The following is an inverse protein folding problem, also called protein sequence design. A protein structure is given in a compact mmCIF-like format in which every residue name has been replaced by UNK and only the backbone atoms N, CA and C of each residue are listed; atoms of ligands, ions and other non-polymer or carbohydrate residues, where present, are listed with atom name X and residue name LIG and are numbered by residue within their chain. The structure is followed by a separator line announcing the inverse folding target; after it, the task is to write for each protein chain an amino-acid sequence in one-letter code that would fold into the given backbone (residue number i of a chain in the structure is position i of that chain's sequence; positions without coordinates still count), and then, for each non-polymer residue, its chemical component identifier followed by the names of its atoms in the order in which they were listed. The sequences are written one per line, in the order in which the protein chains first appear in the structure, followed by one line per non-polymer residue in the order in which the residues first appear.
data_IF_033704929518
#
_entry.id   IF_033704929518
#
_cell.length_a   1.000
_cell.length_b   1.000
_cell.length_c   1.000
_cell.angle_alpha   90.00
_cell.angle_beta   90.00
_cell.angle_gamma   90.00
#
_symmetry.space_group_name_H-M   'P 1'
#
loop_
_entity.id
_entity.type
_entity.pdbx_description
1 polymer ?
#
# COMPACT_ATOMS: atom_id res chain seq x y z
N UNK A 1 13.22 -19.55 -5.41
CA UNK A 1 12.86 -17.98 -6.39
C UNK A 1 13.35 -17.29 -5.25
N UNK A 2 14.27 -16.67 -6.10
CA UNK A 2 15.14 -15.55 -5.51
C UNK A 2 14.22 -14.62 -4.96
N UNK A 3 14.16 -13.71 -3.43
CA UNK A 3 12.83 -13.20 -3.17
C UNK A 3 13.91 -11.80 -2.23
N UNK A 4 13.57 -10.74 -2.35
CA UNK A 4 14.37 -9.43 -2.03
C UNK A 4 13.64 -9.13 -0.90
N UNK A 5 13.75 -8.05 0.15
CA UNK A 5 12.70 -7.27 0.74
C UNK A 5 12.52 -6.53 0.47
N UNK A 6 10.97 -6.08 0.32
CA UNK A 6 9.94 -4.89 0.05
C UNK A 6 9.94 -3.99 1.59
N UNK A 7 9.48 -4.72 2.11
CA UNK A 7 9.19 -4.25 3.36
C UNK A 7 9.45 -5.01 4.89
N UNK A 8 10.02 -4.17 5.80
CA UNK A 8 9.97 -4.94 7.21
C UNK A 8 8.91 -3.72 7.94
N UNK A 9 7.71 -4.22 8.65
CA UNK A 9 7.05 -3.57 9.58
C UNK A 9 7.07 -4.11 11.22
N UNK A 10 7.25 -3.00 11.87
CA UNK A 10 7.55 -3.87 13.55
C UNK A 10 6.18 -3.86 13.87
N UNK A 11 5.24 -4.49 14.86
CA UNK A 11 4.22 -4.21 15.56
C UNK A 11 4.03 -3.28 16.34
N UNK A 12 5.32 -2.75 16.90
CA UNK A 12 5.53 -1.78 17.83
C UNK A 12 5.34 -0.55 16.87
N UNK A 13 5.53 -0.45 16.13
CA UNK A 13 5.47 0.75 15.08
C UNK A 13 3.95 1.44 14.48
N UNK A 14 3.39 -0.75 14.41
CA UNK A 14 2.44 -0.22 13.30
C UNK A 14 1.21 -1.17 13.72
N UNK A 15 0.67 -0.40 14.57
CA UNK A 15 -0.33 -1.16 15.75
C UNK A 15 -1.71 -1.53 15.08
N UNK A 16 -2.13 -1.43 13.66
CA UNK A 16 -2.66 -2.16 13.27
C UNK A 16 -2.68 -3.57 12.46
N UNK A 17 -1.13 -4.02 12.92
CA UNK A 17 -0.79 -5.71 11.93
C UNK A 17 -1.37 -6.11 13.19
N UNK A 18 -1.93 -7.27 12.86
CA UNK A 18 -2.22 -8.45 13.95
C UNK A 18 -1.01 -9.96 13.74
N UNK A 19 -0.32 -10.01 14.61
CA UNK A 19 0.64 -10.64 14.25
C UNK A 19 0.15 -12.40 14.86
N UNK A 20 0.55 -13.26 14.44
CA UNK A 20 0.43 -14.73 14.51
C UNK A 20 1.52 -14.91 16.06
N UNK A 21 1.22 -15.53 17.26
CA UNK A 21 1.18 -16.18 18.56
C UNK A 21 2.07 -14.86 19.06
N UNK A 22 3.72 -14.90 18.50
CA UNK A 22 4.46 -13.96 19.74
C UNK A 22 5.19 -13.43 18.61
N UNK A 23 4.94 -13.24 17.36
CA UNK A 23 5.75 -12.80 16.57
C UNK A 23 5.61 -11.15 16.72
N UNK A 24 6.30 -10.20 16.02
CA UNK A 24 6.49 -8.73 16.29
C UNK A 24 7.00 -8.33 15.36
N UNK A 25 7.51 -8.81 14.29
CA UNK A 25 7.95 -8.25 12.77
C UNK A 25 6.65 -8.84 11.85
N UNK A 26 6.81 -8.18 10.57
CA UNK A 26 6.30 -8.71 9.06
C UNK A 26 7.09 -8.52 8.43
N UNK A 27 7.98 -9.46 7.58
CA UNK A 27 8.59 -8.98 6.73
C UNK A 27 8.01 -9.30 4.86
N UNK A 28 8.08 -8.64 4.35
CA UNK A 28 7.22 -8.93 2.55
C UNK A 28 8.28 -8.54 1.67
N UNK A 29 8.37 -10.26 1.38
CA UNK A 29 9.36 -9.95 0.27
C UNK A 29 8.58 -10.44 -1.22
N UNK A 30 9.12 -9.89 -1.96
CA UNK A 30 9.15 -10.22 -3.31
C UNK A 30 10.28 -10.89 -4.43
N UNK A 31 9.28 -11.66 -5.16
CA UNK A 31 10.36 -11.94 -6.45
C UNK A 31 9.94 -10.89 -7.90
N UNK A 32 11.83 -10.25 -8.01
CA UNK A 32 11.95 -9.38 -8.63
C UNK A 32 11.92 -9.64 -10.46
N UNK A 33 11.03 -10.56 -10.62
CA UNK A 33 10.56 -11.54 -11.91
C UNK A 33 8.64 -11.13 -12.44
N UNK A 34 8.48 -11.11 -13.58
CA UNK A 34 7.58 -11.02 -13.59
C UNK A 34 6.68 -12.17 -13.68
N UNK A 35 5.33 -12.87 -12.93
CA UNK A 35 5.03 -14.00 -12.65
C UNK A 35 3.51 -13.70 -13.37
N UNK A 36 2.94 -14.73 -14.11
CA UNK A 36 1.56 -14.95 -14.94
C UNK A 36 0.73 -14.92 -13.79
N UNK A 37 -0.65 -14.40 -13.75
CA UNK A 37 -0.94 -14.50 -15.14
C UNK A 37 -1.03 -12.41 -15.00
N UNK A 38 -0.51 -12.34 -14.37
CA UNK A 38 -1.12 -10.15 -14.65
C UNK A 38 0.60 -10.14 -14.67
N UNK A 39 1.58 -10.20 -15.19
CA UNK A 39 3.15 -9.95 -14.96
C UNK A 39 3.39 -9.13 -13.79
N UNK A 40 3.17 -9.30 -12.63
CA UNK A 40 3.83 -8.76 -11.52
C UNK A 40 4.74 -10.25 -10.43
N UNK A 41 4.83 -8.89 -9.57
CA UNK A 41 6.15 -9.77 -8.57
C UNK A 41 5.49 -10.47 -7.48
N UNK A 42 5.68 -11.96 -7.90
CA UNK A 42 5.25 -12.60 -6.53
C UNK A 42 5.25 -12.71 -5.25
N UNK A 43 4.76 -12.06 -4.28
CA UNK A 43 5.12 -11.77 -3.19
C UNK A 43 5.40 -13.20 -1.76
N UNK A 44 5.56 -13.04 -1.06
CA UNK A 44 5.78 -14.11 0.30
C UNK A 44 5.76 -13.06 1.44
N UNK A 45 5.19 -13.43 2.45
CA UNK A 45 4.42 -13.07 4.07
C UNK A 45 5.31 -13.89 5.11
N UNK A 46 6.07 -13.37 5.86
CA UNK A 46 7.01 -13.65 6.93
C UNK A 46 6.52 -13.41 8.50
N UNK A 47 6.16 -13.81 9.34
CA UNK A 47 6.07 -13.70 10.54
C UNK A 47 7.23 -13.99 11.76
N UNK A 48 7.75 -12.78 12.02
CA UNK A 48 9.04 -13.29 12.69
C UNK A 48 8.77 -12.37 14.43
N UNK A 49 9.70 -13.67 15.25
CA UNK A 49 10.66 -12.36 16.20
C UNK A 49 11.54 -12.08 16.19
N UNK A 50 11.52 -10.85 15.90
CA UNK A 50 12.64 -9.85 16.02
C UNK A 50 13.73 -10.04 16.54
N UNK A 51 13.55 -10.43 17.79
CA UNK A 51 14.64 -11.30 18.99
C UNK A 51 15.44 -12.51 18.54
N UNK A 52 14.53 -13.26 17.23
CA UNK A 52 14.73 -14.39 17.25
C UNK A 52 16.08 -14.86 15.81
N UNK A 53 15.38 -13.29 15.04
CA UNK A 53 16.57 -13.02 14.15
C UNK A 53 18.25 -12.98 14.36
N UNK A 54 18.65 -13.58 14.25
CA UNK A 54 20.58 -13.95 14.33
C UNK A 54 21.39 -13.20 13.43
N UNK A 55 22.38 -13.82 12.60
CA UNK A 55 23.26 -12.86 11.76
C UNK A 55 22.24 -11.89 11.08
N UNK A 56 22.35 -11.12 11.16
CA UNK A 56 21.95 -10.32 9.58
C UNK A 56 23.07 -9.49 9.45
N UNK A 57 22.48 -10.31 7.47
CA UNK A 57 23.81 -9.89 6.71
C UNK A 57 23.96 -8.10 7.00
N UNK A 58 25.07 -7.67 6.86
CA UNK A 58 25.80 -6.44 7.06
C UNK A 58 24.96 -5.67 5.44
N UNK A 59 25.16 -6.55 4.06
CA UNK A 59 24.82 -6.30 2.97
C UNK A 59 23.72 -6.88 2.66
N UNK A 60 22.47 -6.71 2.26
CA UNK A 60 21.43 -7.23 1.46
C UNK A 60 22.06 -7.97 0.33
N UNK A 61 21.56 -9.27 0.00
CA UNK A 61 22.09 -9.71 -1.08
C UNK A 61 21.26 -9.09 -2.32
N UNK A 62 21.86 -8.81 -3.35
CA UNK A 62 21.65 -7.99 -4.54
C UNK A 62 20.87 -9.27 -5.34
N UNK A 63 20.05 -9.28 -6.00
CA UNK A 63 19.36 -9.65 -7.17
C UNK A 63 20.60 -9.66 -8.22
N UNK A 64 20.83 -10.84 -8.90
CA UNK A 64 21.98 -11.01 -10.13
C UNK A 64 20.88 -10.38 -11.27
N UNK A 65 19.86 -10.72 -11.62
CA UNK A 65 19.31 -10.32 -12.74
C UNK A 65 17.55 -9.47 -12.67
N UNK A 66 16.57 -8.72 -12.78
CA UNK A 66 15.66 -8.15 -12.77
C UNK A 66 14.79 -8.11 -13.72
N UNK A 67 13.48 -7.95 -14.40
CA UNK A 67 12.75 -7.82 -15.28
C UNK A 67 12.42 -6.18 -15.32
N UNK A 68 12.79 -5.41 -14.15
CA UNK A 68 12.61 -4.17 -14.34
C UNK A 68 12.89 -3.39 -12.88
N UNK A 69 13.76 -2.47 -13.23
CA UNK A 69 14.74 -1.43 -12.40
C UNK A 69 13.47 -1.33 -10.86
N UNK A 70 12.43 -0.41 -11.26
CA UNK A 70 11.62 -0.49 -10.00
C UNK A 70 10.76 -1.50 -9.02
N UNK A 71 11.56 -2.42 -9.63
CA UNK A 71 10.82 -4.10 -8.35
C UNK A 71 11.97 -4.30 -7.49
N UNK A 72 13.16 -3.23 -7.47
CA UNK A 72 14.48 -3.12 -6.01
C UNK A 72 14.20 -2.27 -5.52
N UNK A 73 13.46 -1.88 -4.36
CA UNK A 73 13.20 -0.74 -3.28
C UNK A 73 14.64 0.12 -3.19
N UNK A 74 14.59 1.05 -3.52
CA UNK A 74 15.58 2.17 -2.52
C UNK A 74 15.98 1.75 -0.94
N UNK A 75 16.57 1.24 -0.57
CA UNK A 75 16.51 1.38 0.94
C UNK A 75 16.52 2.88 2.07
N UNK A 76 14.95 2.89 2.57
CA UNK A 76 14.66 3.75 3.40
C UNK A 76 14.11 3.35 4.62
N UNK A 77 14.31 4.63 5.59
CA UNK A 77 13.39 4.42 6.46
C UNK A 77 12.17 4.54 6.68
N UNK A 78 11.11 3.87 7.40
CA UNK A 78 9.80 4.00 7.56
C UNK A 78 9.26 4.89 8.45
N UNK A 79 8.58 6.34 8.57
CA UNK A 79 8.04 7.29 9.15
C UNK A 79 6.37 7.23 9.70
N UNK A 80 5.98 6.13 10.38
CA UNK A 80 4.47 5.42 9.86
C UNK A 80 3.71 7.08 10.72
N UNK A 81 2.59 7.08 9.83
CA UNK A 81 1.72 8.34 9.95
C UNK A 81 0.13 7.23 10.59
N UNK A 82 -0.57 7.81 11.35
CA UNK A 82 -1.74 7.26 11.65
C UNK A 82 -2.68 7.99 11.49
N UNK A 83 -3.41 7.76 10.08
CA UNK A 83 -4.21 8.61 8.78
C UNK A 83 -6.01 7.91 9.62
N UNK A 84 -6.90 8.92 9.43
CA UNK A 84 -8.31 8.31 8.91
C UNK A 84 -8.61 8.89 7.98
N UNK A 85 -9.01 7.55 7.37
CA UNK A 85 -9.76 7.48 5.53
C UNK A 85 -11.13 6.97 5.37
N UNK A 86 -11.16 7.29 4.80
CA UNK A 86 -13.17 6.54 4.47
C UNK A 86 -13.13 5.87 3.20
N UNK A 87 -14.05 4.69 3.18
CA UNK A 87 -14.47 4.21 1.64
C UNK A 87 -14.70 5.20 0.31
N UNK A 88 -14.50 4.78 -0.47
CA UNK A 88 -14.52 5.50 -2.03
C UNK A 88 -16.25 5.69 -2.18
N UNK A 89 -16.67 6.65 -2.52
CA UNK A 89 -18.01 6.93 -2.70
C UNK A 89 -18.76 6.13 -3.54
N UNK A 90 -18.13 5.29 -4.44
CA UNK A 90 -18.75 4.42 -5.11
C UNK A 90 -18.93 3.23 -4.00
N UNK A 91 -18.53 3.18 -2.58
CA UNK A 91 -18.73 2.00 -1.94
C UNK A 91 -19.65 2.58 -0.75
N UNK A 92 -20.24 3.75 -1.12
CA UNK A 92 -20.77 4.85 0.52
C UNK A 92 -22.35 4.41 -0.27
N UNK A 93 -23.35 4.04 0.93
CA UNK A 93 -24.79 3.98 0.62
C UNK A 93 -25.26 5.31 -0.05
N UNK A 94 -26.67 5.15 -0.42
CA UNK A 94 -27.10 6.32 -1.46
C UNK A 94 -27.33 7.77 -0.17
N UNK A 95 -27.62 7.58 1.13
CA UNK A 95 -27.85 8.62 1.84
C UNK A 95 -26.72 9.08 2.13
N UNK A 96 -25.43 8.74 2.54
CA UNK A 96 -24.22 9.35 2.37
C UNK A 96 -23.84 9.65 1.14
N UNK A 97 -23.80 9.62 0.26
CA UNK A 97 -23.56 9.79 -1.18
C UNK A 97 -24.14 11.26 -0.98
N UNK A 98 -25.33 11.46 -0.65
CA UNK A 98 -26.29 12.67 -0.49
C UNK A 98 -25.80 13.70 0.43
N UNK A 99 -25.27 13.34 1.52
CA UNK A 99 -24.43 14.26 2.56
C UNK A 99 -23.04 14.50 2.18
N UNK A 100 -22.70 14.03 1.16
CA UNK A 100 -20.79 14.07 0.81
C UNK A 100 -21.20 15.51 0.01
N UNK A 101 -22.74 15.29 -0.94
CA UNK A 101 -22.81 16.31 -2.13
C UNK A 101 -22.74 17.78 -1.05
N UNK A 102 -23.65 17.23 0.18
CA UNK A 102 -24.54 18.69 0.60
C UNK A 102 -23.75 19.08 1.41
N UNK A 103 -22.07 18.91 1.61
CA UNK A 103 -21.17 19.58 2.81
C UNK A 103 -19.77 19.75 2.32
N UNK A 104 -19.75 19.80 0.37
CA UNK A 104 -18.65 20.10 -0.12
C UNK A 104 -18.83 21.78 -0.75
N UNK A 105 -17.89 22.36 -0.43
CA UNK A 105 -17.71 24.28 -0.56
C UNK A 105 -18.14 24.11 -2.17
N UNK A 106 -19.07 25.67 -2.09
CA UNK A 106 -19.38 26.10 -3.77
C UNK A 106 -18.49 26.33 -4.38
N UNK A 107 -16.65 25.96 -4.51
CA UNK A 107 -15.91 26.05 -5.34
C UNK A 107 -15.82 24.79 -5.57
N UNK A 108 -16.03 23.23 -5.03
CA UNK A 108 -15.80 22.02 -5.59
C UNK A 108 -17.49 21.14 -5.69
N UNK A 109 -18.35 22.11 -5.38
CA UNK A 109 -19.44 21.76 -5.88
C UNK A 109 -19.81 21.04 -6.81
N UNK A 110 -19.26 21.40 -8.45
CA UNK A 110 -19.86 20.23 -9.08
C UNK A 110 -18.84 18.87 -9.52
N UNK A 111 -18.30 18.58 -8.73
CA UNK A 111 -17.66 17.25 -8.26
C UNK A 111 -17.64 16.85 -6.83
N UNK A 112 -18.32 16.99 -5.94
CA UNK A 112 -18.68 16.49 -4.86
C UNK A 112 -17.81 15.12 -4.59
N UNK A 113 -17.91 14.26 -5.30
CA UNK A 113 -17.42 13.00 -4.96
C UNK A 113 -15.96 12.86 -5.71
N UNK A 114 -15.65 13.64 -5.87
CA UNK A 114 -14.43 13.73 -6.82
C UNK A 114 -13.18 14.95 -5.67
N UNK A 115 -13.78 15.47 -4.81
CA UNK A 115 -13.58 16.09 -4.04
C UNK A 115 -13.40 15.07 -2.35
N UNK A 116 -14.32 14.42 -2.61
CA UNK A 116 -14.13 13.49 -1.09
C UNK A 116 -13.28 12.17 -1.53
N UNK A 117 -13.29 11.93 -2.46
CA UNK A 117 -12.29 10.78 -3.07
C UNK A 117 -10.64 10.69 -2.96
N UNK A 118 -10.71 12.17 -3.46
CA UNK A 118 -9.27 13.43 -3.21
C UNK A 118 -8.91 13.45 -1.86
N UNK A 119 -9.54 13.65 -1.20
CA UNK A 119 -9.48 14.13 -0.03
C UNK A 119 -9.88 13.68 1.35
N UNK A 120 -10.82 12.51 0.98
CA UNK A 120 -11.05 11.52 2.42
C UNK A 120 -11.13 10.31 2.20
N UNK A 121 -11.27 9.89 1.22
CA UNK A 121 -11.47 8.23 0.73
C UNK A 121 -9.77 7.44 0.16
N UNK A 122 -10.17 6.33 0.42
CA UNK A 122 -8.90 5.62 -0.19
C UNK A 122 -7.12 6.11 -0.35
N UNK A 123 -7.21 6.79 0.92
CA UNK A 123 -5.80 7.42 0.68
C UNK A 123 -4.23 6.61 0.24
N UNK A 124 -3.85 7.23 -0.52
CA UNK A 124 -3.39 6.94 -1.93
C UNK A 124 -1.94 6.32 -0.93
N UNK A 125 -1.10 6.05 -1.83
CA UNK A 125 0.41 5.31 -0.95
C UNK A 125 0.40 4.56 -0.14
N UNK A 126 1.98 4.07 0.54
CA UNK A 126 2.19 3.03 1.44
C UNK A 126 1.10 2.69 2.11
N UNK A 127 0.52 1.98 2.51
CA UNK A 127 -0.65 2.02 4.06
C UNK A 127 -0.80 0.73 4.21
N UNK A 128 -0.67 0.83 5.70
CA UNK A 128 -1.20 -0.86 6.27
C UNK A 128 -2.80 -0.97 6.52
N UNK A 129 -3.47 -1.99 6.13
CA UNK A 129 -4.65 -1.90 6.61
C UNK A 129 -5.90 -0.80 5.60
N UNK A 130 -7.02 0.19 6.01
CA UNK A 130 -7.34 0.66 5.67
C UNK A 130 -8.25 0.39 4.73
N UNK A 131 -8.52 0.97 3.43
CA UNK A 131 -9.73 1.01 2.32
C UNK A 131 -8.66 1.07 1.31
N UNK A 132 -8.77 -0.33 0.14
CA UNK A 132 -7.89 -0.92 -0.69
C UNK A 132 -8.36 -0.11 -2.09
N UNK A 133 -7.25 0.49 -2.49
CA UNK A 133 -7.39 2.00 -3.40
C UNK A 133 -8.31 1.29 -4.73
N UNK A 134 -9.58 2.07 -5.27
CA UNK A 134 -10.10 1.48 -6.51
C UNK A 134 -8.96 1.95 -7.78
N UNK A 135 -8.43 0.85 -8.23
CA UNK A 135 -7.68 0.80 -9.38
C UNK A 135 -8.30 0.50 -10.78
N UNK A 136 -7.79 0.02 -11.69
CA UNK A 136 -8.04 -0.48 -12.75
C UNK A 136 -9.70 -1.26 -13.54
N UNK A 137 -10.00 -1.46 -12.10
CA UNK A 137 -10.89 -3.10 -12.27
C UNK A 137 -12.17 -2.43 -10.62
N UNK A 138 -13.16 -2.69 -10.66
CA UNK A 138 -14.25 -2.41 -9.87
C UNK A 138 -13.61 -3.74 -8.43
N UNK A 139 -13.92 -2.67 -7.25
CA UNK A 139 -14.06 -3.40 -5.91
C UNK A 139 -14.69 -4.43 -5.63
N UNK A 140 -13.52 -5.40 -5.47
CA UNK A 140 -14.43 -7.26 -5.85
C UNK A 140 -13.67 -7.33 -4.44
N UNK A 141 -14.82 -8.02 -3.53
CA UNK A 141 -13.99 -8.54 -2.02
C UNK A 141 -13.99 -10.01 -2.34
N UNK A 142 -12.51 -10.29 -1.99
CA UNK A 142 -11.28 -11.30 -1.79
C UNK A 142 -11.94 -12.25 -0.89
N UNK A 143 -11.84 -13.76 -1.33
CA UNK A 143 -12.50 -14.37 -0.22
C UNK A 143 -11.32 -15.23 0.07
N UNK A 144 -10.47 -16.14 1.29
CA UNK A 144 -9.76 -16.74 1.31
C UNK A 144 -10.04 -17.90 0.11
N UNK A 145 -8.80 -18.68 0.01
CA UNK A 145 -8.93 -19.88 -1.23
C UNK A 145 -9.56 -21.78 -0.34
N UNK A 146 -9.24 -20.96 1.01
CA UNK A 146 -9.12 -22.26 2.37
C UNK A 146 -10.19 -22.17 2.88
N UNK A 147 -11.20 -21.03 3.32
CA UNK A 147 -12.13 -20.98 4.79
C UNK A 147 -12.80 -20.04 4.14
N UNK A 148 -12.86 -19.24 2.66
CA UNK A 148 -13.97 -18.76 2.07
C UNK A 148 -14.27 -17.40 2.48
N UNK A 149 -14.22 -17.36 3.79
CA UNK A 149 -14.07 -15.81 4.33
C UNK A 149 -13.49 -14.87 4.18
N UNK A 150 -14.62 -13.36 4.10
CA UNK A 150 -13.76 -12.31 3.10
C UNK A 150 -12.11 -11.97 3.48
N UNK A 151 -11.24 -11.78 2.81
CA UNK A 151 -9.94 -11.21 3.27
C UNK A 151 -9.91 -9.78 3.60
N UNK A 152 -8.99 -9.27 4.24
CA UNK A 152 -8.64 -7.76 4.71
C UNK A 152 -7.24 -7.45 4.28
N UNK A 153 -7.61 -6.50 3.78
CA UNK A 153 -6.18 -5.74 3.31
C UNK A 153 -5.19 -5.48 4.50
N UNK A 154 -4.14 -5.77 3.93
CA UNK A 154 -2.83 -5.89 4.78
C UNK A 154 -2.16 -4.93 4.75
N UNK A 155 -1.18 -5.05 3.19
CA UNK A 155 -0.32 -3.86 3.04
C UNK A 155 -0.76 -3.11 1.37
N UNK A 156 -0.62 -1.67 0.70
CA UNK A 156 -1.20 -1.04 -0.09
C UNK A 156 0.51 -1.02 -0.50
N UNK A 157 1.61 -1.01 -2.09
CA UNK A 157 2.75 -0.88 -2.03
C UNK A 157 2.37 -0.42 -3.30
N UNK A 158 2.56 1.18 -3.69
CA UNK A 158 2.38 1.97 -4.34
C UNK A 158 3.74 2.55 -5.08
N UNK A 159 2.99 2.71 -6.42
CA UNK A 159 4.38 3.75 -6.91
C UNK A 159 4.50 5.12 -6.59
N UNK A 160 3.23 5.20 -5.93
CA UNK A 160 3.59 7.08 -5.49
C UNK A 160 2.96 7.17 -4.09
N UNK A 161 3.17 7.78 -3.33
CA UNK A 161 2.72 7.97 -2.14
C UNK A 161 1.22 9.44 -2.37
N UNK A 162 1.83 10.31 -3.34
CA UNK A 162 0.53 10.84 -3.63
C UNK A 162 0.36 11.39 -4.99
N UNK A 163 0.18 12.33 -5.79
CA UNK A 163 -0.11 12.74 -7.03
C UNK A 163 -0.55 14.21 -6.71
N UNK A 164 -1.37 15.03 -8.27
CA UNK A 164 -1.54 16.36 -8.14
C UNK A 164 -3.39 16.48 -7.05
N UNK A 165 -3.88 15.89 -7.70
CA UNK A 165 -5.32 15.14 -6.71
C UNK A 165 -5.11 14.91 -5.53
N UNK A 166 -4.03 14.42 -4.75
CA UNK A 166 -4.30 14.21 -3.59
C UNK A 166 -3.15 14.07 -2.66
N UNK A 167 -2.43 15.16 -3.24
CA UNK A 167 -1.23 16.14 -2.24
C UNK A 167 -1.49 16.09 -0.58
N UNK A 168 -3.03 16.75 -0.31
CA UNK A 168 -3.23 16.22 0.95
C UNK A 168 -3.05 15.71 1.95
N UNK A 169 -2.70 14.13 1.42
CA UNK A 169 -2.37 13.48 1.85
C UNK A 169 -1.18 13.11 2.37
N UNK A 170 0.08 13.77 1.69
CA UNK A 170 1.68 14.02 1.72
C UNK A 170 1.53 14.36 3.37
N UNK A 171 2.40 13.10 3.59
CA UNK A 171 3.13 13.56 5.02
C UNK A 171 3.55 14.69 5.30
N UNK A 172 3.33 15.02 6.37
CA UNK A 172 3.21 16.60 7.23
C UNK A 172 4.89 17.27 7.00
N UNK A 173 5.73 16.55 7.44
CA UNK A 173 7.16 17.10 6.70
C UNK A 173 7.45 16.88 5.72
N UNK A 174 6.51 16.38 4.59
CA UNK A 174 6.68 16.34 2.75
C UNK A 174 5.58 17.52 2.30
N UNK A 175 4.79 18.33 3.07
CA UNK A 175 3.18 19.18 2.34
C UNK A 175 4.30 20.37 1.82
N UNK A 176 5.24 20.81 2.01
CA UNK A 176 6.00 21.97 1.42
C UNK A 176 6.78 21.19 -0.05
N UNK A 177 7.02 20.06 0.13
CA UNK A 177 7.48 19.12 -1.26
C UNK A 177 6.32 18.98 -2.35
N UNK A 178 5.27 18.24 -1.72
CA UNK A 178 3.82 17.92 -2.09
C UNK A 178 3.04 19.18 -3.02
N UNK A 179 4.20 20.63 -2.52
CA UNK A 179 3.03 21.90 -3.02
C UNK A 179 4.11 22.49 -3.86
N UNK A 180 5.12 22.24 -4.64
CA UNK A 180 6.37 22.48 -4.94
C UNK A 180 5.55 22.67 -6.40
N UNK A 181 6.43 24.09 -6.68
CA UNK A 181 6.21 24.00 -8.47
C UNK A 181 7.18 22.90 -9.23
N UNK A 182 7.85 22.18 -8.53
CA UNK A 182 8.20 20.82 -9.33
C UNK A 182 9.35 20.74 -8.24
N UNK A 183 9.91 19.91 -9.07
CA UNK A 183 11.10 18.68 -8.24
C UNK A 183 12.69 18.78 -8.81
N UNK A 184 13.63 18.25 -8.64
CA UNK A 184 14.67 17.87 -9.74
C UNK A 184 14.57 16.72 -10.38
N UNK A 185 14.89 16.39 -11.12
CA UNK A 185 14.54 14.91 -12.41
C UNK A 185 15.01 13.45 -12.05
N UNK A 186 15.49 13.66 -10.71
CA UNK A 186 16.01 12.68 -10.12
C UNK A 186 14.97 12.15 -8.70
N UNK A 187 15.07 13.42 -8.18
CA UNK A 187 14.28 13.60 -6.58
C UNK A 187 12.41 13.88 -6.77
N UNK A 188 11.80 12.79 -7.14
CA UNK A 188 9.98 13.01 -6.69
C UNK A 188 10.10 12.40 -5.34
N UNK A 189 9.55 13.38 -4.50
CA UNK A 189 9.16 13.18 -3.19
C UNK A 189 8.22 12.37 -3.18
N UNK A 190 7.09 12.37 -4.08
CA UNK A 190 6.07 10.99 -3.69
C UNK A 190 6.40 9.94 -4.35
N UNK A 191 7.72 9.68 -4.80
CA UNK A 191 8.63 8.16 -4.83
C UNK A 191 9.57 7.96 -4.25
N UNK A 192 9.31 8.05 -2.65
CA UNK A 192 10.94 7.94 -1.63
C UNK A 192 11.18 6.22 -1.77
N UNK A 193 10.72 5.02 -2.43
CA UNK A 193 10.87 3.65 -2.11
C UNK A 193 11.64 3.25 -3.76
N UNK A 194 11.51 4.44 -4.74
CA UNK A 194 11.60 3.94 -6.54
C UNK A 194 11.11 3.13 -6.53
N UNK A 195 10.21 2.18 -6.08
CA UNK A 195 9.50 0.96 -6.59
C UNK A 195 8.68 1.32 -7.31
N UNK A 196 8.07 0.59 -8.54
CA UNK A 196 7.32 0.39 -9.40
C UNK A 196 6.35 -0.64 -9.96
N UNK A 197 5.02 -0.37 -9.58
CA UNK A 197 4.42 -1.49 -9.50
C UNK A 197 3.28 -0.90 -11.02
N UNK A 198 3.56 -2.29 -12.29
CA UNK A 198 2.58 -2.15 -13.04
C UNK A 198 3.39 -1.28 -13.92
N UNK A 199 2.07 0.15 -14.31
CA UNK A 199 2.51 1.23 -15.27
C UNK A 199 2.74 2.79 -14.20
N UNK A 200 2.41 2.63 -13.21
CA UNK A 200 2.24 3.39 -11.74
C UNK A 200 1.27 3.14 -10.95
N UNK A 201 0.70 2.21 -11.05
CA UNK A 201 -0.21 1.29 -10.39
C UNK A 201 0.35 1.18 -8.97
N UNK A 202 -0.74 0.33 -8.19
CA UNK A 202 0.10 0.01 -7.16
C UNK A 202 -0.61 -1.50 -6.50
N UNK A 203 0.03 -2.52 -5.76
CA UNK A 203 -0.16 -3.68 -5.00
C UNK A 203 -0.74 -3.85 -3.80
N UNK A 204 -2.01 -3.92 -4.11
CA UNK A 204 -2.33 -4.23 -2.85
C UNK A 204 -2.39 -5.79 -2.22
N UNK A 205 -2.37 -6.23 -0.99
CA UNK A 205 -2.46 -7.73 -0.21
C UNK A 205 -3.51 -7.24 0.61
N UNK A 206 -3.73 -8.34 0.85
CA UNK A 206 -4.96 -9.06 1.44
C UNK A 206 -4.85 -10.57 1.76
N UNK A 207 -4.97 -10.42 3.53
CA UNK A 207 -4.87 -11.88 4.04
C UNK A 207 -5.82 -12.20 4.94
N UNK A 208 -6.46 -13.28 4.85
CA UNK A 208 -6.91 -13.98 5.68
C UNK A 208 -7.29 -13.57 7.60
N UNK A 209 -8.34 -13.18 8.00
CA UNK A 209 -9.08 -12.63 9.21
C UNK A 209 -8.80 -13.84 10.37
N UNK A 210 -9.11 -15.13 9.56
CA UNK A 210 -8.99 -16.11 10.14
C UNK A 210 -8.15 -17.02 10.63
N UNK A 211 -6.78 -16.99 9.92
CA UNK A 211 -5.92 -17.83 10.00
C UNK A 211 -4.67 -17.05 8.99
N UNK A 212 -3.24 -17.20 9.89
CA UNK A 212 -2.17 -16.42 9.03
C UNK A 212 -1.70 -17.36 8.19
N UNK A 213 -1.70 -18.99 8.33
CA UNK A 213 -1.49 -19.87 7.42
C UNK A 213 -1.73 -20.08 6.37
N UNK A 214 -3.32 -19.10 5.98
CA UNK A 214 -3.71 -19.27 5.23
C UNK A 214 -3.17 -18.23 3.85
N UNK A 215 -3.34 -18.65 2.88
CA UNK A 215 -2.74 -18.23 1.45
C UNK A 215 -2.99 -16.62 1.37
N UNK A 216 -2.06 -15.43 1.42
CA UNK A 216 -2.25 -14.55 1.17
C UNK A 216 -2.80 -14.27 -0.18
N UNK A 217 -3.55 -12.91 -0.76
CA UNK A 217 -3.94 -13.09 -2.09
C UNK A 217 -3.43 -11.37 -2.35
N UNK A 218 -2.52 -11.11 -4.02
CA UNK A 218 -2.40 -9.86 -3.70
C UNK A 218 -3.51 -9.67 -5.23
N UNK A 219 -3.54 -7.69 -5.77
CA UNK A 219 -4.27 -7.37 -6.75
C UNK A 219 -3.44 -6.35 -7.07
N UNK A 220 -2.65 -6.18 -8.33
CA UNK A 220 -2.53 -4.75 -8.65
C UNK A 220 -3.73 -3.62 -9.15
N UNK A 221 -4.00 -2.65 -8.91
CA UNK A 221 -4.74 -1.61 -8.72
C UNK A 221 -4.73 -0.44 -9.46
#
# INVERSE_FOLDING_TARGET
MPMIPVAQLYVRDVPLLRPPGQADMLQVLWCPYDHEPFATPATTLFWRCAAAVGDVLAVPPQPYEVNRDGYVPEPCHLAPEAITEYPHSLELGPEMRLMVGDRVDDRDADYPEQFYDGNLANAPGWKVGGWPPWGRTDPAPRHCSVCEVQMVPLLTIATFEWDYGTRGWAPYEDEADAYAAGHRADQNPAQPTKVEVGSGDSMQLYVCPTSPEHPHADRIQ
#
